data_IF_512989256248
#
_entry.id   IF_512989256248
#
_cell.length_a   1.000
_cell.length_b   1.000
_cell.length_c   1.000
_cell.angle_alpha   90.00
_cell.angle_beta   90.00
_cell.angle_gamma   90.00
#
_symmetry.space_group_name_H-M   'P 1'
#
loop_
_entity.id
_entity.type
_entity.pdbx_description
1 polymer ?
#
# COMPACT_ATOMS: atom_id res chain seq x y z
N UNK A 1 -4.95 -11.92 2.49
CA UNK A 1 -3.50 -11.66 3.12
C UNK A 1 -2.19 -10.40 2.24
N UNK A 2 -2.12 -9.89 3.15
CA UNK A 2 -0.63 -9.15 2.56
C UNK A 2 0.44 -10.33 1.90
N UNK A 3 0.11 -9.96 0.32
CA UNK A 3 1.32 -11.01 0.06
C UNK A 3 2.35 -10.43 -0.10
N UNK A 4 2.97 -10.79 1.58
CA UNK A 4 4.40 -10.47 2.06
C UNK A 4 5.24 -11.45 1.10
N UNK A 5 4.47 -12.61 0.59
CA UNK A 5 5.38 -13.72 -0.17
C UNK A 5 5.96 -13.31 -1.28
N UNK A 6 5.77 -11.89 -1.88
CA UNK A 6 5.68 -11.55 -3.76
C UNK A 6 6.79 -10.02 -3.33
N UNK A 7 7.93 -9.61 -2.78
CA UNK A 7 8.57 -8.58 -2.58
C UNK A 7 8.68 -8.05 -3.92
N UNK A 8 8.84 -8.91 -4.98
CA UNK A 8 8.53 -8.23 -6.20
C UNK A 8 7.44 -7.24 -6.98
N UNK A 9 6.43 -7.37 -6.27
CA UNK A 9 5.59 -6.88 -7.12
C UNK A 9 4.97 -4.88 -6.91
N UNK A 10 6.11 -5.33 -5.99
CA UNK A 10 6.19 -4.00 -5.11
C UNK A 10 7.30 -2.66 -6.17
N UNK A 11 8.55 -3.05 -6.76
CA UNK A 11 9.45 -2.71 -7.18
C UNK A 11 9.35 -2.03 -8.77
N UNK A 12 8.01 -2.31 -9.31
CA UNK A 12 7.57 -2.04 -10.53
C UNK A 12 6.56 -0.68 -10.08
N UNK A 13 5.70 -0.48 -9.12
CA UNK A 13 4.50 -0.14 -8.73
C UNK A 13 4.83 1.71 -8.21
N UNK A 14 5.54 2.15 -7.93
CA UNK A 14 5.83 3.63 -7.36
C UNK A 14 6.65 4.54 -8.29
N UNK A 15 6.56 4.63 -9.24
CA UNK A 15 6.95 5.23 -10.14
C UNK A 15 6.29 5.80 -12.07
N UNK A 16 5.77 5.04 -11.67
CA UNK A 16 4.68 5.08 -13.51
C UNK A 16 3.27 5.30 -13.07
N UNK A 17 3.13 7.11 -12.90
CA UNK A 17 1.98 7.98 -12.88
C UNK A 17 0.87 7.06 -12.61
N UNK A 18 0.55 7.59 -11.22
CA UNK A 18 -0.66 6.96 -10.51
C UNK A 18 -1.59 8.49 -11.39
N UNK A 19 -2.58 8.51 -12.38
CA UNK A 19 -3.47 9.23 -13.22
C UNK A 19 -3.90 10.29 -12.22
N UNK A 20 -4.09 9.75 -10.82
CA UNK A 20 -4.32 10.72 -9.58
C UNK A 20 -3.94 10.95 -8.53
N UNK A 21 -2.35 10.80 -8.89
CA UNK A 21 -1.36 11.51 -8.39
C UNK A 21 -1.35 10.59 -7.25
N UNK A 22 0.00 10.29 -6.27
CA UNK A 22 0.40 9.42 -5.61
C UNK A 22 -0.05 10.49 -3.73
N UNK A 23 -0.46 9.95 -2.89
CA UNK A 23 -1.23 10.84 -1.60
C UNK A 23 0.19 11.30 -1.35
N UNK A 24 1.35 10.82 -1.50
CA UNK A 24 2.74 10.86 -0.57
C UNK A 24 3.66 11.64 -1.19
N UNK A 25 3.41 12.53 -2.38
CA UNK A 25 4.06 13.08 -3.44
C UNK A 25 5.26 14.13 -2.56
N UNK A 26 5.05 14.33 -1.37
CA UNK A 26 6.61 15.73 -0.57
C UNK A 26 7.38 14.97 -0.63
N UNK A 27 8.12 13.99 -1.44
CA UNK A 27 9.71 14.26 -1.35
C UNK A 27 10.04 13.27 -3.13
N UNK A 28 10.99 14.31 -3.00
CA UNK A 28 11.89 13.62 -4.60
C UNK A 28 13.21 12.73 -4.16
N UNK A 29 12.63 11.08 -3.78
CA UNK A 29 13.78 9.92 -3.61
C UNK A 29 14.35 9.82 -4.61
N UNK A 30 15.95 9.71 -5.06
CA UNK A 30 16.60 9.09 -5.26
C UNK A 30 16.39 7.39 -4.93
N UNK A 31 16.00 6.95 -6.22
CA UNK A 31 15.66 5.42 -5.88
C UNK A 31 16.82 4.40 -5.52
N UNK A 32 16.78 4.04 -4.32
CA UNK A 32 17.82 3.36 -3.93
C UNK A 32 17.00 2.05 -3.79
N UNK A 33 17.46 0.98 -4.23
CA UNK A 33 16.26 -0.49 -4.59
C UNK A 33 17.00 -1.44 -3.78
N UNK A 34 18.06 -0.71 -2.88
CA UNK A 34 18.80 -1.99 -1.89
C UNK A 34 17.80 -1.43 -0.14
N UNK A 35 18.16 -0.31 -0.03
CA UNK A 35 17.55 0.36 1.10
C UNK A 35 16.40 0.11 1.02
N UNK A 36 15.38 0.33 -0.04
CA UNK A 36 13.93 -0.26 0.04
C UNK A 36 13.58 -1.45 0.49
N UNK A 37 14.63 -2.24 -0.44
CA UNK A 37 14.61 -3.66 -0.33
C UNK A 37 14.88 -4.77 1.49
N UNK A 38 15.47 -3.80 1.90
CA UNK A 38 15.65 -3.90 3.55
C UNK A 38 14.65 -3.33 4.05
N UNK A 39 14.80 -2.06 4.33
CA UNK A 39 13.61 -1.53 4.56
C UNK A 39 11.99 -2.28 4.45
N UNK A 40 11.65 -2.50 3.91
CA UNK A 40 10.38 -3.83 3.53
C UNK A 40 10.67 -4.53 4.22
N UNK A 41 11.57 -5.56 3.99
CA UNK A 41 12.11 -6.98 4.84
C UNK A 41 11.93 -6.32 6.42
N UNK A 42 13.00 -5.67 6.89
CA UNK A 42 12.88 -5.52 8.09
C UNK A 42 11.46 -4.51 9.09
N UNK A 43 11.00 -3.76 8.40
CA UNK A 43 9.54 -3.33 8.61
C UNK A 43 8.71 -4.46 8.58
N UNK A 44 8.32 -5.30 7.66
CA UNK A 44 7.15 -6.81 7.76
C UNK A 44 8.00 -7.59 8.87
N UNK A 45 9.01 -8.04 9.01
CA UNK A 45 9.21 -8.52 10.49
C UNK A 45 9.31 -8.46 11.34
N UNK A 46 9.41 -6.79 12.09
CA UNK A 46 8.43 -5.96 12.70
C UNK A 46 7.12 -6.08 13.01
N UNK A 47 6.27 -5.74 11.70
CA UNK A 47 4.98 -5.68 11.85
C UNK A 47 4.33 -7.25 12.29
N UNK A 48 5.11 -8.30 11.76
CA UNK A 48 4.50 -10.03 11.99
C UNK A 48 5.00 -10.48 13.63
N UNK A 49 5.71 -9.58 13.86
CA UNK A 49 6.66 -9.55 15.47
C UNK A 49 5.53 -8.74 16.25
N UNK A 50 5.13 -7.31 15.63
CA UNK A 50 4.55 -6.89 16.83
C UNK A 50 2.77 -7.83 16.82
N UNK A 51 1.97 -7.93 15.60
CA UNK A 51 1.18 -8.46 15.54
C UNK A 51 0.91 -9.79 16.37
N UNK A 52 2.18 -10.34 17.31
CA UNK A 52 2.22 -12.02 17.62
C UNK A 52 2.57 -11.32 19.49
N UNK A 53 3.35 -10.05 19.52
CA UNK A 53 3.38 -10.01 21.10
C UNK A 53 2.35 -9.07 21.48
N UNK A 54 2.12 -8.15 20.67
CA UNK A 54 1.33 -6.71 21.20
C UNK A 54 -0.06 -6.78 20.49
N UNK A 55 -0.60 -5.95 21.28
CA UNK A 55 -2.28 -5.34 20.37
C UNK A 55 -1.72 -4.34 20.09
N UNK A 56 -2.40 -4.25 18.68
CA UNK A 56 -2.52 -2.84 18.20
C UNK A 56 -4.23 -2.46 18.54
N UNK A 57 -4.81 -1.19 17.81
CA UNK A 57 -5.98 -0.73 18.15
C UNK A 57 -6.85 -2.10 17.90
N UNK A 58 -7.84 -1.89 18.90
CA UNK A 58 -8.85 -2.95 18.97
C UNK A 58 -9.45 -3.14 17.26
N UNK A 59 -9.57 -2.61 16.57
CA UNK A 59 -10.08 -2.62 15.03
C UNK A 59 -9.44 -2.91 14.16
N UNK A 60 -7.79 -3.47 14.63
CA UNK A 60 -6.84 -3.86 13.56
C UNK A 60 -7.12 -4.73 12.37
N UNK A 61 -7.88 -6.01 13.60
CA UNK A 61 -8.11 -7.27 12.74
C UNK A 61 -9.64 -6.82 10.94
N UNK A 62 -10.40 -5.78 11.62
CA UNK A 62 -11.07 -5.43 11.10
C UNK A 62 -10.96 -4.51 9.92
N UNK A 63 -10.05 -3.69 9.98
CA UNK A 63 -9.29 -2.37 9.08
C UNK A 63 -8.75 -3.46 8.33
N UNK A 64 -7.42 -4.90 8.57
CA UNK A 64 -6.74 -5.77 7.50
C UNK A 64 -7.49 -6.48 6.82
N UNK A 65 -8.56 -6.75 7.01
CA UNK A 65 -9.56 -7.32 6.39
C UNK A 65 -10.57 -6.58 5.26
N UNK A 66 -10.70 -5.34 5.98
CA UNK A 66 -11.22 -4.44 4.93
C UNK A 66 -10.28 -3.94 3.84
N UNK A 67 -9.12 -4.08 3.91
CA UNK A 67 -8.00 -3.84 3.08
C UNK A 67 -7.77 -4.76 2.01
N UNK A 68 -7.49 -6.19 2.75
CA UNK A 68 -7.58 -6.85 2.13
C UNK A 68 -9.15 -7.14 0.95
N UNK A 69 -10.12 -6.73 1.01
CA UNK A 69 -11.14 -6.66 0.26
C UNK A 69 -11.20 -5.45 -0.74
N UNK A 70 -10.49 -4.38 -0.25
CA UNK A 70 -10.27 -2.92 -1.20
C UNK A 70 -9.29 -3.75 -2.23
N UNK A 71 -8.06 -4.31 -1.76
CA UNK A 71 -7.31 -5.13 -2.71
C UNK A 71 -7.89 -5.47 -4.12
N UNK A 72 -8.68 -6.26 -3.69
CA UNK A 72 -10.06 -7.13 -4.88
C UNK A 72 -10.25 -5.80 -5.75
N UNK A 73 -10.88 -5.39 -4.50
CA UNK A 73 -12.06 -4.18 -5.44
C UNK A 73 -11.39 -3.16 -6.64
N UNK A 74 -9.85 -3.35 -6.58
CA UNK A 74 -8.92 -2.62 -7.82
C UNK A 74 -9.30 -3.49 -8.95
N UNK A 75 -9.04 -4.71 -8.84
CA UNK A 75 -8.69 -5.71 -10.11
C UNK A 75 -10.82 -5.36 -10.33
N UNK A 76 -11.87 -5.27 -9.59
CA UNK A 76 -13.32 -5.19 -9.64
C UNK A 76 -13.70 -3.75 -10.41
N UNK A 77 -12.87 -2.57 -9.83
CA UNK A 77 -12.72 -1.75 -11.40
C UNK A 77 -12.02 -1.99 -12.38
N UNK A 78 -11.33 -2.29 -12.82
CA UNK A 78 -10.32 -2.56 -14.01
C UNK A 78 -11.65 -3.39 -14.75
N UNK A 79 -12.47 -4.36 -14.55
CA UNK A 79 -13.41 -5.23 -14.55
C UNK A 79 -14.26 -4.38 -14.99
N UNK A 80 -15.06 -3.57 -14.23
CA UNK A 80 -15.92 -2.81 -14.39
C UNK A 80 -15.73 -1.86 -15.77
N UNK A 81 -14.53 -1.31 -16.04
CA UNK A 81 -13.90 -0.36 -16.61
C UNK A 81 -13.80 -1.29 -18.07
N UNK A 82 -13.37 -2.56 -18.02
CA UNK A 82 -13.72 -3.28 -19.56
C UNK A 82 -14.92 -3.26 -19.77
N UNK A 83 -16.14 -3.77 -18.99
CA UNK A 83 -17.39 -3.94 -19.82
C UNK A 83 -17.85 -2.60 -19.64
N UNK A 84 -17.71 -1.58 -18.98
CA UNK A 84 -17.99 -0.31 -19.83
C UNK A 84 -17.30 0.18 -21.06
N UNK A 85 -16.11 -0.15 -21.29
CA UNK A 85 -16.15 0.30 -22.45
C UNK A 85 -16.29 -0.92 -23.67
N UNK A 86 -16.40 -1.81 -23.51
CA UNK A 86 -17.08 -3.15 -24.34
C UNK A 86 -18.41 -2.84 -24.57
N UNK A 87 -19.28 -2.55 -23.62
CA UNK A 87 -20.86 -2.48 -23.72
C UNK A 87 -20.91 -1.03 -24.48
N UNK A 88 -20.46 0.44 -24.04
CA UNK A 88 -20.60 1.16 -24.19
C UNK A 88 -19.98 1.87 -25.50
N UNK A 89 -18.81 1.87 -25.28
CA UNK A 89 -17.94 2.69 -26.32
C UNK A 89 -17.56 1.69 -27.30
N UNK A 90 -17.28 0.78 -27.94
CA UNK A 90 -17.39 -0.13 -28.59
C UNK A 90 -18.38 -0.33 -29.91
N UNK A 91 -19.65 0.06 -29.12
CA UNK A 91 -20.63 -0.14 -30.79
C UNK A 91 -21.38 1.55 -30.89
N UNK A 92 -20.21 2.27 -30.36
CA UNK A 92 -21.12 3.63 -30.66
C UNK A 92 -19.37 4.12 -31.47
N UNK A 93 -18.64 3.53 -31.95
CA UNK A 93 -17.66 3.89 -32.84
C UNK A 93 -18.28 3.88 -34.25
N UNK A 94 -18.80 4.65 -35.10
CA UNK A 94 -19.47 4.53 -36.56
C UNK A 94 -18.31 4.61 -37.56
N UNK A 95 -17.07 4.46 -37.22
CA UNK A 95 -15.98 4.17 -38.64
C UNK A 95 -15.33 2.92 -38.56
N UNK A 96 -15.20 2.15 -39.51
CA UNK A 96 -14.79 0.86 -39.72
C UNK A 96 -13.67 0.42 -39.47
N UNK A 97 -12.66 1.67 -40.16
CA UNK A 97 -11.54 1.76 -40.14
C UNK A 97 -10.46 1.82 -38.32
N UNK A 98 -11.49 2.15 -37.44
CA UNK A 98 -11.08 2.66 -35.97
C UNK A 98 -11.20 1.34 -34.90
N UNK A 99 -10.50 -0.14 -35.38
CA UNK A 99 -10.00 -0.96 -35.05
C UNK A 99 -9.33 -1.18 -33.96
N UNK A 100 -8.33 -0.49 -34.13
CA UNK A 100 -7.32 -0.42 -32.98
C UNK A 100 -7.45 0.50 -31.77
N UNK A 101 -8.58 1.42 -32.12
CA UNK A 101 -8.65 2.74 -31.52
C UNK A 101 -9.72 2.00 -30.11
N UNK A 102 -10.45 1.27 -30.66
CA UNK A 102 -11.71 0.23 -30.10
C UNK A 102 -10.81 -0.34 -28.92
N UNK A 103 -9.97 -0.97 -29.50
CA UNK A 103 -9.01 -1.68 -28.27
C UNK A 103 -8.36 -0.94 -27.82
N UNK A 104 -7.69 -0.04 -27.99
CA UNK A 104 -7.38 1.14 -26.97
C UNK A 104 -8.19 1.55 -25.95
N UNK A 105 -9.44 2.03 -26.22
CA UNK A 105 -10.31 1.91 -25.57
C UNK A 105 -10.50 1.37 -24.31
N UNK A 106 -10.62 0.22 -24.32
CA UNK A 106 -11.02 -0.78 -23.34
C UNK A 106 -9.90 -0.97 -22.68
N UNK A 107 -8.58 -1.07 -22.96
CA UNK A 107 -7.17 -1.19 -22.32
C UNK A 107 -7.23 0.30 -21.27
N UNK A 108 -7.66 1.22 -22.15
CA UNK A 108 -7.12 2.88 -21.25
C UNK A 108 -8.39 2.52 -20.32
N UNK A 109 -9.68 2.47 -20.53
CA UNK A 109 -11.00 2.55 -19.40
C UNK A 109 -10.67 1.26 -18.55
N UNK A 110 -9.86 0.18 -18.95
CA UNK A 110 -9.37 -0.67 -17.54
C UNK A 110 -8.25 0.03 -16.49
N UNK A 111 -7.69 0.49 -17.87
CA UNK A 111 -6.26 1.20 -16.57
C UNK A 111 -6.80 2.27 -15.84
N UNK A 112 -7.54 3.38 -16.38
CA UNK A 112 -8.38 4.20 -15.28
C UNK A 112 -9.22 3.48 -14.16
N UNK A 113 -9.65 2.29 -14.43
CA UNK A 113 -10.02 1.62 -13.79
C UNK A 113 -9.69 1.22 -12.65
N UNK A 114 -8.78 0.46 -12.42
CA UNK A 114 -8.19 0.51 -12.01
C UNK A 114 -6.86 1.34 -11.00
N UNK A 115 -6.30 2.31 -11.93
CA UNK A 115 -5.81 3.53 -11.03
C UNK A 115 -7.38 3.98 -10.31
N UNK A 116 -8.25 4.06 -10.35
CA UNK A 116 -9.43 4.60 -9.26
C UNK A 116 -9.34 3.61 -8.00
N UNK A 117 -9.39 2.40 -7.97
CA UNK A 117 -9.40 1.20 -6.89
C UNK A 117 -7.96 1.92 -6.70
N UNK A 118 -6.75 1.43 -7.28
CA UNK A 118 -5.77 1.56 -6.65
C UNK A 118 -5.46 2.75 -5.61
N UNK A 119 -6.39 4.38 -6.01
CA UNK A 119 -6.39 5.40 -5.10
C UNK A 119 -7.06 5.20 -3.82
N UNK A 120 -8.13 4.25 -3.93
CA UNK A 120 -9.16 4.03 -2.57
C UNK A 120 -8.53 2.91 -1.70
N UNK A 121 -7.72 2.03 -2.34
CA UNK A 121 -6.50 1.16 -1.31
C UNK A 121 -5.81 2.09 -0.55
N UNK A 122 -4.83 3.30 -1.69
CA UNK A 122 -4.02 3.73 -0.81
C UNK A 122 -4.13 4.66 0.41
N UNK A 123 -5.54 5.45 0.09
CA UNK A 123 -6.00 6.91 0.95
C UNK A 123 -6.21 5.61 2.46
N UNK A 124 -6.68 4.63 2.11
CA UNK A 124 -7.38 3.84 3.46
C UNK A 124 -6.00 3.28 4.26
N UNK A 125 -5.14 2.57 3.19
CA UNK A 125 -3.56 2.08 3.74
C UNK A 125 -3.03 2.99 4.57
N UNK A 126 -2.86 4.52 3.84
CA UNK A 126 -2.40 5.70 4.46
C UNK A 126 -3.32 6.49 6.00
N UNK A 127 -4.79 6.17 5.69
CA UNK A 127 -5.41 5.98 6.98
C UNK A 127 -5.10 5.12 8.80
N UNK A 128 -5.24 4.03 7.96
CA UNK A 128 -4.34 3.03 8.73
C UNK A 128 -3.23 2.97 9.55
N UNK A 129 -2.00 3.74 8.52
CA UNK A 129 -0.96 3.83 9.15
C UNK A 129 -1.02 5.27 10.49
N UNK A 130 -1.99 6.48 9.70
CA UNK A 130 -2.10 7.09 10.96
C UNK A 130 -2.55 6.81 11.73
N UNK A 131 -3.61 5.80 12.41
CA UNK A 131 -3.91 5.26 13.48
C UNK A 131 -3.09 4.50 14.04
N UNK A 132 -2.36 3.75 13.65
CA UNK A 132 -1.14 2.62 13.93
C UNK A 132 -0.01 3.72 14.74
N UNK A 133 0.01 4.96 14.26
CA UNK A 133 1.07 5.79 14.73
C UNK A 133 1.61 6.02 16.17
N UNK A 134 0.57 5.94 16.96
CA UNK A 134 0.70 5.62 18.53
C UNK A 134 1.09 4.82 18.67
N UNK A 135 1.02 3.49 18.36
CA UNK A 135 1.45 2.04 18.60
C UNK A 135 2.79 1.90 18.12
N UNK A 136 3.41 2.93 17.09
CA UNK A 136 5.12 2.52 16.80
C UNK A 136 5.86 3.19 17.63
N UNK A 137 7.02 2.39 18.19
CA UNK A 137 8.40 2.89 18.81
C UNK A 137 9.13 4.36 18.23
N UNK A 138 9.70 4.93 18.43
CA UNK A 138 10.12 6.36 17.96
C UNK A 138 11.02 6.02 17.09
N UNK A 139 11.82 4.91 16.82
CA UNK A 139 13.00 4.32 15.46
C UNK A 139 11.90 3.73 14.45
N UNK A 140 10.75 3.25 14.78
CA UNK A 140 9.60 2.78 13.77
C UNK A 140 9.52 3.69 13.21
N UNK A 141 8.58 4.77 13.83
CA UNK A 141 8.39 6.00 12.96
C UNK A 141 9.06 6.68 12.38
N UNK A 142 10.38 7.28 12.75
CA UNK A 142 11.43 7.61 11.96
C UNK A 142 11.65 7.04 10.55
N UNK A 143 12.05 5.46 11.04
CA UNK A 143 12.37 4.52 9.57
C UNK A 143 11.32 4.87 8.87
N UNK A 144 9.88 4.84 9.37
CA UNK A 144 8.50 5.14 8.15
C UNK A 144 8.59 6.74 7.50
N UNK A 145 9.11 7.44 8.68
CA UNK A 145 9.39 8.86 7.56
C UNK A 145 10.30 9.35 6.77
N UNK A 146 11.49 9.02 7.05
CA UNK A 146 12.67 8.78 6.17
C UNK A 146 12.98 7.55 5.47
N UNK A 147 12.73 6.85 5.77
CA UNK A 147 12.35 5.36 4.53
C UNK A 147 13.76 4.75 4.52
N UNK A 148 15.05 5.01 5.58
CA UNK A 148 15.41 4.16 5.93
C UNK A 148 15.58 3.31 6.62
N UNK A 149 16.17 2.16 6.28
CA UNK A 149 15.88 0.73 6.95
C UNK A 149 16.81 0.75 8.35
N UNK A 150 17.96 1.33 8.28
CA UNK A 150 18.99 1.80 9.42
C UNK A 150 18.82 1.88 10.76
N UNK A 151 17.48 2.79 10.58
CA UNK A 151 16.88 3.03 11.91
C UNK A 151 15.74 1.66 12.22
N UNK A 152 15.36 0.32 11.61
CA UNK A 152 15.16 -0.56 12.07
C UNK A 152 15.61 -1.49 12.43
N UNK A 153 17.21 -1.76 11.42
CA UNK A 153 18.20 -2.19 11.58
C UNK A 153 19.03 -2.30 12.83
N UNK A 154 18.93 -0.92 13.12
CA UNK A 154 19.71 -0.99 14.69
C UNK A 154 18.89 -1.07 15.56
N UNK A 155 17.61 -1.18 15.87
CA UNK A 155 16.81 -1.78 16.44
C UNK A 155 16.14 -2.93 16.87
N UNK A 156 16.58 -2.99 18.61
CA UNK A 156 16.26 -4.79 19.17
C UNK A 156 14.66 -4.25 19.57
N UNK A 157 14.02 -4.69 18.70
CA UNK A 157 12.34 -4.65 18.82
C UNK A 157 12.20 -5.89 19.72
N UNK A 158 13.13 -6.99 19.66
CA UNK A 158 12.96 -7.99 20.61
C UNK A 158 13.20 -8.65 22.22
N UNK A 159 14.37 -8.11 22.35
CA UNK A 159 15.37 -7.78 23.71
C UNK A 159 15.25 -5.82 23.75
N UNK A 160 14.27 -5.39 23.67
CA UNK A 160 14.84 -3.97 24.30
C UNK A 160 15.13 -3.81 25.46
N UNK A 161 16.34 -3.00 25.73
CA UNK A 161 16.96 -2.89 27.03
C UNK A 161 15.81 -1.90 28.15
N UNK A 162 14.73 -1.56 27.57
CA UNK A 162 13.49 -0.61 28.16
C UNK A 162 12.32 -1.15 27.44
N UNK A 163 11.27 -0.72 28.81
CA UNK A 163 10.26 -0.75 28.25
C UNK A 163 9.26 -0.20 27.03
N UNK A 164 9.11 -0.71 25.92
CA UNK A 164 8.91 -0.04 24.76
C UNK A 164 7.49 0.42 24.55
N UNK A 165 6.39 -0.44 25.20
CA UNK A 165 4.83 -0.34 25.07
C UNK A 165 4.28 -0.55 26.72
N UNK A 166 3.13 -0.02 26.88
CA UNK A 166 2.65 -0.05 28.10
C UNK A 166 1.79 -0.57 28.02
N UNK A 167 1.69 -1.84 29.57
CA UNK A 167 1.53 -2.89 29.64
C UNK A 167 -0.10 -2.78 29.28
N UNK A 168 -1.21 -1.73 29.87
CA UNK A 168 -2.60 -1.67 30.04
C UNK A 168 -2.79 -1.20 28.28
N UNK A 169 -2.31 0.05 28.18
CA UNK A 169 -3.38 -0.17 26.58
C UNK A 169 -2.02 -0.43 25.32
N UNK A 170 -1.13 -1.21 25.30
CA UNK A 170 -0.25 -1.61 24.30
C UNK A 170 -0.02 -0.36 23.00
N UNK A 171 0.21 0.85 23.91
CA UNK A 171 0.40 2.03 22.88
C UNK A 171 2.03 2.05 23.38
N UNK A 172 2.82 2.81 21.95
CA UNK A 172 4.45 3.08 22.63
C UNK A 172 4.69 3.59 23.86
N UNK A 173 5.63 3.82 24.43
CA UNK A 173 5.67 4.74 25.60
C UNK A 173 6.76 5.65 25.03
N UNK A 174 7.47 5.64 24.00
CA UNK A 174 8.45 6.69 23.29
C UNK A 174 7.79 7.96 22.58
#
# INVERSE_FOLDING_TARGET
MFDFNNPMKFIFNNSYGFLFGDPQSARAKIPDSMNYYMFTTLFRDYIQWHEQNHHFHENYDNEKRYLNVLGYFRYFWMSAGILFAGMILNPNYTKPKSFYFRKFNVVFCAWIGYCFGNKNYLNYEHSLYLRMNDYFPMEVKRALRTEDYRYLALFDYKNPGRQLFDTQTGKSLS
#
